data_IF_915208762969
#
_entry.id   IF_915208762969
#
_cell.length_a   1.000
_cell.length_b   1.000
_cell.length_c   1.000
_cell.angle_alpha   90.00
_cell.angle_beta   90.00
_cell.angle_gamma   90.00
#
_symmetry.space_group_name_H-M   'P 1'
#
loop_
_entity.id
_entity.type
_entity.pdbx_description
1 polymer ?
#
# COMPACT_ATOMS: atom_id res chain seq x y z
N UNK A 1 24.41 -14.41 -3.40
CA UNK A 1 23.09 -14.84 -2.21
C UNK A 1 23.27 -14.66 -1.05
N UNK A 2 22.51 -13.68 -0.46
CA UNK A 2 22.76 -13.08 0.80
C UNK A 2 22.43 -13.83 1.88
N UNK A 3 22.87 -15.55 2.39
CA UNK A 3 23.31 -15.85 3.24
C UNK A 3 22.36 -16.29 4.51
N UNK A 4 20.90 -15.71 3.84
CA UNK A 4 19.67 -15.56 4.99
C UNK A 4 18.62 -16.79 4.56
N UNK A 5 18.95 -17.86 5.18
CA UNK A 5 18.25 -19.53 5.42
C UNK A 5 17.26 -19.44 6.19
N UNK A 6 17.38 -18.77 7.26
CA UNK A 6 16.48 -19.21 8.62
C UNK A 6 16.00 -17.93 9.53
N UNK A 7 14.79 -17.64 9.74
CA UNK A 7 13.97 -16.67 9.99
C UNK A 7 14.77 -16.71 11.63
N UNK A 8 15.36 -15.63 12.37
CA UNK A 8 15.28 -15.08 13.58
C UNK A 8 14.41 -13.93 14.56
N UNK A 9 13.57 -13.60 14.10
CA UNK A 9 12.50 -12.72 14.58
C UNK A 9 11.42 -14.06 15.35
N UNK A 10 11.68 -13.48 16.99
CA UNK A 10 10.56 -14.09 17.56
C UNK A 10 9.57 -14.15 18.39
N UNK A 11 9.03 -12.12 18.25
CA UNK A 11 8.11 -11.75 18.90
C UNK A 11 7.13 -11.03 18.28
N UNK A 12 5.84 -11.16 18.30
CA UNK A 12 4.81 -10.55 17.50
C UNK A 12 4.79 -9.88 16.43
N UNK A 13 4.77 -9.63 14.99
CA UNK A 13 5.06 -9.00 13.72
C UNK A 13 3.46 -7.81 14.26
N UNK A 14 3.91 -6.85 13.71
CA UNK A 14 3.36 -5.59 13.65
C UNK A 14 1.99 -6.13 12.61
N UNK A 15 0.42 -5.63 12.89
CA UNK A 15 -0.74 -5.63 11.64
C UNK A 15 -1.09 -4.30 11.64
N UNK A 16 -1.49 -3.72 10.95
CA UNK A 16 -2.03 -2.96 10.33
C UNK A 16 -3.35 -3.21 9.47
N UNK A 17 -4.72 -2.48 10.10
CA UNK A 17 -5.71 -2.18 9.30
C UNK A 17 -5.96 -2.15 7.84
N UNK A 18 -6.31 -2.55 6.50
CA UNK A 18 -6.95 -2.32 5.27
C UNK A 18 -7.32 -1.71 5.22
N UNK A 19 -7.75 -0.62 4.14
CA UNK A 19 -8.62 0.39 4.10
C UNK A 19 -9.25 0.44 2.69
N UNK A 20 -10.19 0.83 2.33
CA UNK A 20 -10.88 0.64 1.60
C UNK A 20 -10.27 1.80 0.58
N UNK A 21 -9.81 1.59 -0.90
CA UNK A 21 -9.07 2.79 -1.94
C UNK A 21 -9.84 2.54 -3.16
N UNK A 22 -11.04 2.15 -3.07
CA UNK A 22 -11.96 2.29 -4.34
C UNK A 22 -11.42 1.14 -5.24
N UNK A 23 -12.43 0.98 -6.09
CA UNK A 23 -12.81 -0.37 -6.75
C UNK A 23 -11.49 -0.81 -7.53
N UNK A 24 -10.92 -0.19 -8.02
CA UNK A 24 -9.71 -0.54 -8.64
C UNK A 24 -8.30 -1.80 -8.04
N UNK A 25 -8.44 -1.55 -6.70
CA UNK A 25 -7.40 -2.47 -6.11
C UNK A 25 -7.25 -2.81 -4.64
N UNK A 26 -7.14 -3.58 -4.45
CA UNK A 26 -7.35 -4.07 -3.07
C UNK A 26 -5.95 -3.48 -2.41
N UNK A 27 -6.09 -2.89 -1.16
CA UNK A 27 -5.05 -2.72 -0.26
C UNK A 27 -4.90 -3.76 1.00
N UNK A 28 -3.45 -4.05 1.15
CA UNK A 28 -3.03 -5.04 2.06
C UNK A 28 -1.92 -4.14 2.84
N UNK A 29 -1.90 -3.60 3.77
CA UNK A 29 -1.00 -3.31 4.72
C UNK A 29 -0.15 -3.45 4.86
N UNK A 30 -0.75 -5.34 5.30
CA UNK A 30 0.18 -5.85 6.14
C UNK A 30 1.88 -6.37 4.77
N UNK A 31 1.77 -6.15 4.36
CA UNK A 31 2.62 -6.13 2.89
C UNK A 31 3.63 -5.07 3.09
N UNK A 32 3.44 -3.91 3.00
CA UNK A 32 3.96 -2.66 3.12
C UNK A 32 5.09 -3.15 3.65
N UNK A 33 6.34 -2.83 2.85
CA UNK A 33 8.00 -2.14 3.87
C UNK A 33 8.56 -1.00 3.77
N UNK A 34 7.49 -0.09 3.81
CA UNK A 34 7.65 1.00 3.99
C UNK A 34 8.80 2.21 3.48
N UNK A 35 8.59 1.37 1.83
CA UNK A 35 9.32 1.98 0.86
C UNK A 35 9.08 3.24 -0.04
N UNK A 36 8.27 4.16 0.98
CA UNK A 36 7.49 5.34 0.27
C UNK A 36 7.20 6.05 -1.69
N UNK A 37 7.66 4.50 -2.23
CA UNK A 37 7.79 4.59 -3.53
C UNK A 37 6.16 5.07 -4.07
N UNK A 38 5.07 4.05 -3.71
CA UNK A 38 3.84 4.45 -3.90
C UNK A 38 3.84 5.95 -3.69
N UNK A 39 3.73 6.72 -2.11
CA UNK A 39 3.74 8.06 -2.44
C UNK A 39 4.36 8.92 -3.27
N UNK A 40 5.38 8.88 -3.39
CA UNK A 40 5.92 9.72 -4.36
C UNK A 40 5.58 9.33 -5.71
N UNK A 41 5.47 7.94 -6.21
CA UNK A 41 4.92 8.16 -7.60
C UNK A 41 3.34 8.67 -7.28
N UNK A 42 2.90 8.52 -6.67
CA UNK A 42 1.19 9.08 -7.00
C UNK A 42 1.40 10.53 -6.41
N UNK A 43 2.30 11.49 -5.64
CA UNK A 43 2.42 13.16 -5.31
C UNK A 43 2.87 13.41 -6.86
N UNK A 44 4.40 12.78 -7.07
CA UNK A 44 5.15 13.17 -8.30
C UNK A 44 5.04 12.99 -9.85
N UNK A 45 4.26 12.01 -9.93
CA UNK A 45 3.67 11.48 -11.19
C UNK A 45 2.13 11.35 -11.47
N UNK A 46 0.85 11.72 -10.67
CA UNK A 46 0.19 10.88 -10.89
C UNK A 46 -1.03 12.26 -10.40
N UNK A 47 -0.13 13.05 -9.68
CA UNK A 47 -0.89 14.33 -9.81
C UNK A 47 -1.68 14.56 -8.83
N UNK A 48 -1.56 13.02 -7.65
CA UNK A 48 -2.63 12.88 -7.24
C UNK A 48 -2.15 13.10 -5.60
N UNK A 49 -3.34 13.57 -4.77
CA UNK A 49 -3.23 14.79 -3.09
C UNK A 49 -3.41 13.60 -2.03
N UNK A 50 -4.36 13.04 -2.20
CA UNK A 50 -4.81 12.34 -1.73
C UNK A 50 -4.29 10.91 -0.78
N UNK A 51 -3.12 10.00 -1.34
CA UNK A 51 -2.60 9.40 -0.93
C UNK A 51 -1.18 9.87 0.37
N UNK A 52 -1.37 9.64 1.23
CA UNK A 52 -0.18 10.24 1.79
C UNK A 52 0.66 9.02 3.05
N UNK A 53 1.55 9.42 3.83
CA UNK A 53 2.14 8.66 5.01
C UNK A 53 1.13 9.27 6.64
N UNK A 54 0.92 8.24 7.23
CA UNK A 54 0.72 8.48 8.54
C UNK A 54 1.08 7.92 9.58
N UNK A 55 1.24 8.02 10.79
CA UNK A 55 1.91 7.51 12.15
C UNK A 55 3.23 7.62 11.95
N UNK A 56 3.72 7.03 12.90
CA UNK A 56 5.35 7.03 13.26
C UNK A 56 6.25 5.85 13.60
N UNK A 57 7.37 5.10 13.42
CA UNK A 57 8.11 4.51 13.70
C UNK A 57 7.24 3.20 12.94
N UNK A 58 7.41 2.08 13.79
CA UNK A 58 6.89 0.97 13.51
C UNK A 58 5.10 1.04 13.02
N UNK A 59 4.79 2.02 13.68
CA UNK A 59 2.93 2.43 13.31
C UNK A 59 2.90 3.17 11.76
N UNK A 60 3.99 3.62 11.30
CA UNK A 60 3.73 4.19 9.98
C UNK A 60 2.64 3.10 8.85
N UNK A 61 1.71 4.40 8.52
CA UNK A 61 0.78 3.96 7.75
C UNK A 61 1.02 4.65 6.07
N UNK A 62 0.84 3.91 5.25
CA UNK A 62 0.47 4.91 3.96
C UNK A 62 -1.11 4.28 3.56
N UNK A 63 -2.15 5.70 2.84
CA UNK A 63 -3.21 5.44 2.90
C UNK A 63 -3.70 7.00 2.65
N UNK A 64 -4.84 7.00 3.05
CA UNK A 64 -5.86 8.10 3.13
C UNK A 64 -6.14 8.41 4.74
N UNK A 65 -6.34 9.91 5.13
CA UNK A 65 -6.82 10.23 6.45
C UNK A 65 -8.18 9.12 6.68
N UNK A 66 -9.41 9.10 5.26
CA UNK A 66 -10.98 8.32 5.63
C UNK A 66 -10.59 7.23 4.31
N UNK A 67 -11.72 6.34 4.63
CA UNK A 67 -11.69 5.41 3.28
C UNK A 67 -12.62 5.45 2.54
N UNK A 68 -12.24 5.61 0.98
CA UNK A 68 -12.23 5.91 -0.32
C UNK A 68 -11.56 5.78 -1.50
N UNK A 69 -12.27 6.02 -2.56
CA UNK A 69 -11.67 5.95 -3.75
C UNK A 69 -11.01 6.90 -4.36
N UNK A 70 -9.37 6.61 -4.60
CA UNK A 70 -8.33 7.34 -4.89
C UNK A 70 -8.62 8.41 -6.05
N UNK A 71 -8.38 9.37 -6.39
CA UNK A 71 -8.90 10.47 -7.13
C UNK A 71 -8.38 10.51 -8.37
N UNK A 72 -7.25 10.15 -8.58
CA UNK A 72 -5.90 10.49 -9.18
C UNK A 72 -6.41 9.23 -10.50
N UNK A 73 -6.52 9.49 -12.14
CA UNK A 73 -7.07 8.50 -13.11
C UNK A 73 -6.34 7.55 -13.23
N UNK A 74 -4.95 7.86 -12.92
CA UNK A 74 -3.21 7.37 -13.07
C UNK A 74 -3.08 6.10 -11.66
N UNK A 75 -4.01 6.49 -10.32
CA UNK A 75 -4.16 5.86 -9.91
C UNK A 75 -3.50 4.16 -9.49
N UNK A 76 -4.25 3.56 -10.56
CA UNK A 76 -4.18 2.36 -11.23
C UNK A 76 -2.96 1.81 -11.14
N UNK A 77 -1.49 2.91 -11.90
CA UNK A 77 -0.33 1.95 -11.89
C UNK A 77 0.07 1.94 -10.49
N UNK A 78 -0.50 2.32 -9.22
CA UNK A 78 0.29 1.91 -7.78
C UNK A 78 0.63 0.69 -7.77
N UNK A 79 -0.24 -0.28 -8.70
CA UNK A 79 0.10 -2.05 -8.46
C UNK A 79 1.46 -1.85 -8.83
N UNK A 80 1.80 -1.78 -10.35
CA UNK A 80 3.08 -1.57 -10.93
C UNK A 80 4.48 -1.04 -10.32
N UNK A 81 4.14 -0.37 -9.47
CA UNK A 81 4.85 0.48 -8.69
C UNK A 81 5.37 0.28 -7.22
N UNK A 82 4.60 -1.31 -6.61
CA UNK A 82 4.66 -1.40 -5.46
C UNK A 82 5.72 -2.53 -5.67
N UNK A 83 6.46 -2.56 -4.28
CA UNK A 83 7.67 -4.37 -4.96
C UNK A 83 7.36 -5.21 -4.02
N UNK A 84 6.44 -4.64 -3.13
CA UNK A 84 5.63 -6.36 -2.25
C UNK A 84 4.00 -6.48 -2.98
N UNK A 85 3.77 -5.88 -3.51
CA UNK A 85 1.68 -5.90 -3.81
C UNK A 85 1.29 -5.84 -2.66
N UNK A 86 1.75 -4.66 -1.80
CA UNK A 86 0.30 -3.51 -1.30
C UNK A 86 -0.53 -3.77 -2.01
N UNK A 87 -0.59 -3.44 -3.37
CA UNK A 87 -1.91 -2.92 -4.30
C UNK A 87 -1.86 -4.00 -5.30
N UNK A 88 -3.23 -4.75 -4.84
CA UNK A 88 -3.49 -5.86 -6.10
C UNK A 88 -4.71 -5.19 -6.95
N UNK A 89 -4.74 -6.04 -7.84
CA UNK A 89 -5.42 -5.28 -8.85
C UNK A 89 -7.03 -6.24 -8.64
N UNK A 90 -8.13 -5.81 -8.28
CA UNK A 90 -9.08 -6.07 -7.94
C UNK A 90 -9.75 -7.07 -9.15
N UNK A 91 -10.56 -7.99 -9.18
CA UNK A 91 -11.05 -8.68 -9.96
C UNK A 91 -12.37 -7.72 -10.22
N UNK A 92 -12.78 -6.78 -11.12
CA UNK A 92 -14.40 -6.00 -11.04
C UNK A 92 -15.28 -7.13 -10.82
N UNK A 93 -15.26 -8.88 -11.02
CA UNK A 93 -16.29 -10.05 -10.71
C UNK A 93 -16.72 -10.13 -8.96
N UNK A 94 -15.66 -9.64 -8.65
CA UNK A 94 -15.81 -10.14 -6.45
C UNK A 94 -16.29 -8.70 -5.92
N UNK A 95 -16.79 -7.79 -6.67
CA UNK A 95 -17.38 -6.75 -5.92
C UNK A 95 -19.35 -6.87 -5.74
N UNK A 96 -19.64 -7.95 -6.49
CA UNK A 96 -21.24 -8.73 -6.19
C UNK A 96 -20.95 -9.75 -5.38
#
# INVERSE_FOLDING_TARGET
>A
MTGHSFRRYRFTKRTHRNQDLGRLFRHEMNRCIACYRCVRYYKDYADGTDLGVYGAHDNVYFGRPEDGTLESEFSGNLVEVCPTGRFHRQNPLRAL
#
